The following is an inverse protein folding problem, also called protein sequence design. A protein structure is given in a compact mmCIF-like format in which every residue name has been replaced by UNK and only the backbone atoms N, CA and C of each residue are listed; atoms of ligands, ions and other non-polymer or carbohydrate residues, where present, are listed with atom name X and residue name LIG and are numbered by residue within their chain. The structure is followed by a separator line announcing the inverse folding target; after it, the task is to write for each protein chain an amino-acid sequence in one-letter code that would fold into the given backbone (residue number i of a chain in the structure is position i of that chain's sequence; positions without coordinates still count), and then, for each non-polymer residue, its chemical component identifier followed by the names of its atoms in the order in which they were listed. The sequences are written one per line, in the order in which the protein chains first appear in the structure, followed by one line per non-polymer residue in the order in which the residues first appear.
data_IF_921399745298
#
_entry.id   IF_921399745298
#
_cell.length_a   1.000
_cell.length_b   1.000
_cell.length_c   1.000
_cell.angle_alpha   90.00
_cell.angle_beta   90.00
_cell.angle_gamma   90.00
#
_symmetry.space_group_name_H-M   'P 1'
#
loop_
_entity.id
_entity.type
_entity.pdbx_description
1 polymer ?
#
# COMPACT_ATOMS: atom_id res chain seq x y z
N UNK A 1 -3.63 11.71 -1.76
CA UNK A 1 -2.98 13.41 -2.26
C UNK A 1 -2.26 12.38 -3.76
N UNK A 2 -0.25 12.61 -3.28
CA UNK A 2 0.18 12.19 -4.55
C UNK A 2 0.33 10.75 -5.48
N UNK A 3 -0.75 9.64 -4.62
CA UNK A 3 -0.66 8.87 -5.27
C UNK A 3 -2.68 9.03 -5.95
N UNK A 4 -3.07 10.00 -5.65
CA UNK A 4 -4.55 10.05 -6.35
C UNK A 4 -3.87 10.93 -8.06
N UNK A 5 -3.37 11.63 -8.13
CA UNK A 5 -3.14 12.76 -9.23
C UNK A 5 -1.84 12.24 -9.85
N UNK A 6 -1.83 11.97 -11.35
CA UNK A 6 -0.99 11.72 -12.11
C UNK A 6 0.42 12.92 -12.42
N UNK A 7 0.12 14.30 -12.57
CA UNK A 7 0.76 15.42 -12.43
C UNK A 7 1.44 15.26 -10.97
N UNK A 8 1.10 15.04 -9.91
CA UNK A 8 1.84 15.08 -8.72
C UNK A 8 2.56 13.95 -8.16
N UNK A 9 2.89 12.75 -9.33
CA UNK A 9 3.57 12.04 -9.10
C UNK A 9 5.19 12.38 -9.23
N UNK A 10 5.53 12.95 -8.73
CA UNK A 10 7.26 13.62 -9.00
C UNK A 10 8.29 12.98 -8.68
N UNK A 11 9.53 13.75 -9.13
CA UNK A 11 11.04 12.81 -8.46
C UNK A 11 11.09 12.89 -7.07
N UNK A 12 10.65 13.91 -6.19
CA UNK A 12 11.44 14.54 -5.03
C UNK A 12 10.47 13.50 -3.69
N UNK A 13 8.92 13.85 -4.09
CA UNK A 13 8.23 13.58 -2.52
C UNK A 13 7.44 12.29 -3.24
N UNK A 14 6.82 11.87 -3.94
CA UNK A 14 6.00 10.79 -4.69
C UNK A 14 6.86 9.53 -4.35
N UNK A 15 8.20 8.95 -4.70
CA UNK A 15 8.73 7.80 -4.23
C UNK A 15 9.61 8.36 -3.13
N UNK A 16 9.79 9.12 -1.99
CA UNK A 16 9.95 9.26 -0.55
C UNK A 16 8.85 8.84 0.39
N UNK A 17 7.45 9.85 0.05
CA UNK A 17 6.43 9.38 0.85
C UNK A 17 5.47 8.16 0.56
N UNK A 18 5.50 7.72 -0.30
CA UNK A 18 4.90 6.24 -0.77
C UNK A 18 5.30 5.02 -0.09
N UNK A 19 6.22 5.06 -0.15
CA UNK A 19 6.98 3.55 0.23
C UNK A 19 7.29 3.83 1.70
N UNK A 20 7.52 4.98 1.91
CA UNK A 20 7.54 5.40 3.78
C UNK A 20 6.58 4.98 4.84
N UNK A 21 5.54 5.59 3.75
CA UNK A 21 3.91 5.11 4.41
C UNK A 21 3.63 3.99 4.20
N UNK A 22 3.59 3.08 2.97
CA UNK A 22 3.04 1.83 2.60
C UNK A 22 3.68 0.77 3.38
N UNK A 23 5.44 1.15 3.72
CA UNK A 23 5.48 -0.12 4.79
C UNK A 23 4.94 -0.35 5.54
N UNK A 24 4.42 0.14 7.31
CA UNK A 24 4.38 0.39 8.27
C UNK A 24 2.76 -0.41 8.85
N UNK A 25 2.11 -1.09 7.23
CA UNK A 25 0.76 -1.74 7.11
C UNK A 25 1.36 -3.21 6.91
N UNK A 26 2.40 -3.34 5.77
CA UNK A 26 2.84 -4.54 5.30
C UNK A 26 3.77 -5.06 6.22
N UNK A 27 4.85 -4.43 7.09
CA UNK A 27 5.29 -4.97 8.03
C UNK A 27 4.50 -5.17 9.50
N UNK A 28 3.44 -4.73 9.91
CA UNK A 28 2.55 -5.34 10.76
C UNK A 28 2.02 -6.58 10.57
N UNK A 29 1.12 -6.34 9.59
CA UNK A 29 0.44 -8.01 9.28
C UNK A 29 1.62 -9.08 8.63
N UNK A 30 2.62 -8.44 7.85
CA UNK A 30 3.74 -9.99 7.44
C UNK A 30 4.52 -10.15 9.17
N UNK A 31 4.33 -9.68 10.30
CA UNK A 31 4.85 -9.51 11.81
C UNK A 31 3.73 -11.04 12.35
N UNK A 32 2.34 -10.34 12.04
CA UNK A 32 1.64 -10.99 12.45
C UNK A 32 1.04 -12.34 11.72
N UNK A 33 1.23 -12.83 10.46
CA UNK A 33 1.20 -13.99 9.68
C UNK A 33 2.35 -14.56 9.85
N UNK A 34 3.45 -14.37 9.75
CA UNK A 34 4.58 -14.95 10.07
C UNK A 34 4.80 -15.72 11.53
N UNK A 35 4.76 -14.88 12.75
CA UNK A 35 5.03 -15.56 13.79
C UNK A 35 3.85 -16.08 14.54
N UNK A 36 2.42 -16.27 13.89
CA UNK A 36 1.21 -16.60 14.30
C UNK A 36 1.30 -18.26 13.39
N UNK A 37 1.63 -18.51 12.16
CA UNK A 37 0.68 -18.80 11.17
C UNK A 37 1.93 -19.47 10.28
N UNK A 38 3.45 -18.88 10.27
CA UNK A 38 4.04 -18.77 9.40
C UNK A 38 4.34 -19.03 8.02
N UNK A 39 2.92 -17.82 7.69
CA UNK A 39 3.03 -17.67 6.08
C UNK A 39 3.33 -16.23 6.20
N UNK A 40 4.27 -16.78 4.14
CA UNK A 40 5.28 -15.46 3.89
C UNK A 40 4.74 -14.33 3.05
N UNK A 41 3.33 -14.35 3.05
CA UNK A 41 2.45 -13.73 2.37
C UNK A 41 1.90 -12.05 2.86
N UNK A 42 2.18 -11.44 3.85
CA UNK A 42 1.84 -10.74 4.75
C UNK A 42 1.79 -9.50 3.93
N UNK A 43 2.86 -8.93 3.86
CA UNK A 43 3.32 -7.86 2.93
C UNK A 43 2.47 -7.51 1.35
N UNK A 44 2.11 -9.21 0.42
CA UNK A 44 1.40 -8.80 -0.33
C UNK A 44 -0.20 -8.85 -0.37
N UNK A 45 -0.49 -9.62 0.47
CA UNK A 45 -1.77 -9.35 1.21
C UNK A 45 -2.89 -7.44 1.75
N UNK A 46 -1.47 -6.79 2.36
CA UNK A 46 -1.57 -5.62 2.35
C UNK A 46 -1.65 -5.03 1.26
N UNK A 47 -0.40 -5.02 0.00
CA UNK A 47 -0.43 -4.01 -0.71
C UNK A 47 -1.87 -4.44 -2.10
N UNK A 48 -2.14 -6.20 -2.04
CA UNK A 48 -3.78 -6.04 -2.68
C UNK A 48 -4.78 -5.81 -2.15
N UNK A 49 -5.05 -5.56 -0.80
CA UNK A 49 -6.18 -5.18 -0.48
C UNK A 49 -6.60 -3.45 -0.31
N UNK A 50 -4.69 -3.05 -0.54
CA UNK A 50 -4.97 -1.31 -0.74
C UNK A 50 -5.15 -0.95 -1.77
N UNK A 51 -4.22 -2.00 -3.03
CA UNK A 51 -4.94 -1.12 -4.25
C UNK A 51 -6.10 -1.45 -4.77
N UNK A 52 -6.89 -2.73 -4.41
CA UNK A 52 -7.94 -2.86 -4.28
C UNK A 52 -8.83 -2.11 -4.06
N UNK A 53 -9.22 -1.29 -3.05
CA UNK A 53 -10.00 -0.12 -2.43
C UNK A 53 -9.54 0.97 -3.14
N UNK A 54 -8.34 0.88 -3.47
CA UNK A 54 -8.04 2.39 -4.54
C UNK A 54 -8.33 2.29 -5.75
N UNK A 55 -8.65 1.07 -6.40
CA UNK A 55 -9.05 1.22 -7.38
C UNK A 55 -11.05 1.07 -8.03
N UNK A 56 -11.24 0.61 -6.53
CA UNK A 56 -12.31 0.60 -6.77
C UNK A 56 -13.14 2.11 -6.47
N UNK A 57 -12.17 2.68 -4.97
CA UNK A 57 -12.49 4.38 -5.43
C UNK A 57 -12.18 5.28 -6.60
N UNK A 58 -11.01 4.59 -7.45
CA UNK A 58 -10.64 5.29 -8.63
C UNK A 58 -11.96 5.21 -9.86
N UNK A 59 -12.20 4.30 -9.60
CA UNK A 59 -13.40 3.99 -10.55
C UNK A 59 -15.10 4.01 -10.33
N UNK A 60 -15.33 4.05 -9.20
CA UNK A 60 -16.68 4.46 -8.76
C UNK A 60 -17.44 6.02 -7.82
N UNK A 61 -16.01 5.90 -7.48
CA UNK A 61 -16.06 7.12 -6.71
C UNK A 61 -15.41 8.78 -7.17
N UNK A 62 -14.94 8.37 -8.41
CA UNK A 62 -13.54 9.49 -8.70
C UNK A 62 -14.24 10.03 -10.07
#
# INVERSE_FOLDING_TARGET
DWDFWLDWKDRQWWPVVTPIVGITYCATIMYYLWVNYRLPFGATLCIVCLLTGEWLTRFWGF
#
